data_IF_757630664454
#
_entry.id   IF_757630664454
#
_cell.length_a   1.000
_cell.length_b   1.000
_cell.length_c   1.000
_cell.angle_alpha   90.00
_cell.angle_beta   90.00
_cell.angle_gamma   90.00
#
_symmetry.space_group_name_H-M   'P 1'
#
loop_
_entity.id
_entity.type
_entity.pdbx_description
1 polymer ?
#
# COMPACT_ATOMS: atom_id res chain seq x y z
N UNK A 1 11.43 -33.45 -30.63
CA UNK A 1 12.17 -32.31 -30.95
C UNK A 1 11.76 -31.21 -29.64
N UNK A 2 12.66 -31.33 -29.13
CA UNK A 2 12.17 -30.09 -27.65
C UNK A 2 10.81 -29.90 -26.80
N UNK A 3 10.45 -30.29 -25.83
CA UNK A 3 9.92 -30.10 -24.82
C UNK A 3 10.18 -29.45 -23.88
N UNK A 4 10.12 -27.65 -23.83
CA UNK A 4 10.00 -26.88 -22.66
C UNK A 4 9.05 -26.01 -22.58
N UNK A 5 8.32 -25.28 -21.23
CA UNK A 5 8.42 -26.36 -19.84
C UNK A 5 7.23 -25.69 -18.90
N UNK A 6 6.72 -25.87 -18.51
CA UNK A 6 5.57 -25.62 -17.27
C UNK A 6 5.15 -23.76 -17.02
N UNK A 7 3.74 -23.98 -17.54
CA UNK A 7 3.71 -22.98 -16.82
C UNK A 7 2.61 -23.03 -15.42
N UNK A 8 3.70 -23.21 -15.03
CA UNK A 8 3.43 -23.46 -13.08
C UNK A 8 2.71 -22.29 -12.98
N UNK A 9 1.35 -22.40 -12.11
CA UNK A 9 1.14 -21.32 -11.31
C UNK A 9 1.07 -21.01 -10.06
N UNK A 10 2.51 -20.14 -10.56
CA UNK A 10 2.89 -19.66 -9.25
C UNK A 10 2.49 -18.08 -9.35
N UNK A 11 1.72 -18.03 -8.76
CA UNK A 11 1.38 -16.23 -8.22
C UNK A 11 2.39 -14.87 -8.77
N UNK A 12 2.08 -14.58 -8.79
CA UNK A 12 2.89 -13.18 -9.29
C UNK A 12 4.30 -12.76 -8.04
N UNK A 13 5.20 -13.00 -9.02
CA UNK A 13 6.53 -13.04 -8.24
C UNK A 13 7.00 -11.56 -7.79
N UNK A 14 5.85 -10.38 -7.89
CA UNK A 14 6.02 -9.88 -6.70
C UNK A 14 4.90 -9.07 -6.75
N UNK A 15 5.13 -8.61 -5.52
CA UNK A 15 3.80 -8.01 -4.54
C UNK A 15 4.28 -6.48 -4.10
N UNK A 16 3.25 -5.54 -3.87
CA UNK A 16 3.12 -4.02 -3.23
C UNK A 16 3.30 -4.37 -1.63
N UNK A 17 4.64 -3.57 -1.16
CA UNK A 17 4.52 -3.78 0.16
C UNK A 17 4.26 -2.05 0.69
N UNK A 18 4.04 -1.64 2.28
CA UNK A 18 3.88 -0.50 2.72
C UNK A 18 5.11 0.07 2.96
N UNK A 19 5.44 1.18 2.67
CA UNK A 19 6.99 1.59 3.63
C UNK A 19 5.92 2.56 4.67
N UNK A 20 6.37 1.90 5.95
CA UNK A 20 4.98 2.21 7.34
C UNK A 20 5.91 3.13 7.62
N UNK A 21 7.11 3.37 7.55
CA UNK A 21 7.55 4.63 8.20
C UNK A 21 7.27 6.28 7.38
N UNK A 22 7.63 5.69 6.44
CA UNK A 22 7.25 7.44 4.85
C UNK A 22 5.76 7.40 4.97
N UNK A 23 4.68 6.12 5.24
CA UNK A 23 3.11 6.41 5.35
C UNK A 23 2.90 7.95 6.36
N UNK A 24 3.78 7.26 7.82
CA UNK A 24 3.55 7.85 8.91
C UNK A 24 3.95 9.14 8.61
N UNK A 25 5.08 9.18 8.21
CA UNK A 25 5.73 10.73 7.72
C UNK A 25 4.96 11.50 7.21
N UNK A 26 4.30 11.28 5.76
CA UNK A 26 3.10 11.44 5.06
C UNK A 26 2.09 11.86 5.96
N UNK A 27 1.36 11.01 6.85
CA UNK A 27 -0.37 10.98 7.61
C UNK A 27 0.14 12.21 8.70
N UNK A 28 1.34 12.44 9.25
CA UNK A 28 1.90 13.73 10.04
C UNK A 28 1.93 14.52 9.30
N UNK A 29 2.66 14.49 8.34
CA UNK A 29 2.95 16.23 7.27
C UNK A 29 1.22 16.74 6.96
N UNK A 30 0.53 15.96 6.57
CA UNK A 30 -1.17 15.95 6.03
C UNK A 30 -2.03 16.18 7.27
N UNK A 31 -1.64 16.09 8.56
CA UNK A 31 -2.56 16.30 9.68
C UNK A 31 -3.32 14.95 9.76
N UNK A 32 -3.36 14.01 9.29
CA UNK A 32 -4.05 12.98 9.20
C UNK A 32 -3.24 11.73 10.23
N UNK A 33 -2.85 12.35 11.47
CA UNK A 33 -1.92 11.47 12.42
C UNK A 33 -2.60 10.59 12.64
N UNK A 34 -3.97 10.49 12.86
CA UNK A 34 -4.70 9.36 13.69
C UNK A 34 -5.69 8.16 12.38
N UNK A 35 -5.93 6.90 12.38
CA UNK A 35 -6.52 6.15 11.59
C UNK A 35 -8.09 6.55 12.15
N UNK A 36 -8.53 7.73 12.35
CA UNK A 36 -10.18 7.91 12.29
C UNK A 36 -10.20 9.21 11.53
N UNK A 37 -9.40 9.74 10.90
CA UNK A 37 -9.22 10.44 10.13
C UNK A 37 -8.17 9.97 8.76
N UNK A 38 -7.80 9.67 8.98
CA UNK A 38 -6.80 8.84 8.08
C UNK A 38 -7.40 7.95 7.35
N UNK A 39 -8.23 7.20 7.39
CA UNK A 39 -9.02 6.18 7.08
C UNK A 39 -10.12 6.57 6.15
N UNK A 40 -10.96 7.60 6.89
CA UNK A 40 -12.15 8.41 5.93
C UNK A 40 -11.69 8.98 4.56
N UNK A 41 -10.10 9.60 5.13
CA UNK A 41 -9.56 10.22 4.00
C UNK A 41 -9.48 9.67 2.64
N UNK A 42 -8.77 8.66 3.13
CA UNK A 42 -8.53 7.47 1.85
C UNK A 42 -9.75 6.67 1.56
N UNK A 43 -10.53 6.63 2.12
CA UNK A 43 -12.24 6.24 1.55
C UNK A 43 -11.74 4.45 2.21
N UNK A 44 -11.58 4.18 3.04
CA UNK A 44 -10.97 2.41 3.33
C UNK A 44 -11.62 3.04 4.77
N UNK A 45 -11.57 1.41 5.09
CA UNK A 45 -12.46 0.89 6.38
C UNK A 45 -10.96 1.21 7.40
N UNK A 46 -11.26 1.45 8.72
CA UNK A 46 -10.32 1.86 9.99
C UNK A 46 -9.24 0.25 9.81
N UNK A 47 -10.01 -0.86 10.13
CA UNK A 47 -9.35 -2.32 9.88
C UNK A 47 -8.53 -2.54 9.17
N UNK A 48 -8.87 -1.97 7.54
CA UNK A 48 -7.80 -2.33 6.65
C UNK A 48 -6.93 -1.04 6.69
N UNK A 49 -6.58 -0.13 7.32
CA UNK A 49 -5.70 0.60 7.58
C UNK A 49 -4.52 0.04 8.84
N UNK A 50 -5.31 -0.68 9.58
CA UNK A 50 -4.41 -1.13 11.32
C UNK A 50 -3.99 -2.38 10.78
N UNK A 51 -4.07 -3.18 9.51
CA UNK A 51 -4.04 -4.51 9.42
C UNK A 51 -3.08 -4.07 8.59
N UNK A 52 -2.65 -3.44 7.43
CA UNK A 52 -2.18 -2.91 6.37
C UNK A 52 -0.58 -2.84 7.13
N UNK A 53 -0.87 -1.37 8.40
CA UNK A 53 0.45 -0.78 8.85
C UNK A 53 1.17 -2.11 9.91
N UNK A 54 0.31 -3.01 10.59
CA UNK A 54 0.83 -4.29 10.98
C UNK A 54 1.59 -5.11 10.10
N UNK A 55 1.54 -5.19 9.12
CA UNK A 55 1.53 -5.89 7.75
C UNK A 55 0.89 -6.90 8.10
N UNK A 56 -0.22 -7.33 8.70
CA UNK A 56 -0.86 -8.41 8.47
C UNK A 56 -1.77 -8.82 7.41
N UNK A 57 -1.70 -7.42 6.66
CA UNK A 57 -2.35 -7.67 5.30
C UNK A 57 -1.18 -7.14 4.37
N UNK A 58 -1.41 -7.08 3.05
CA UNK A 58 -0.65 -6.06 2.11
C UNK A 58 -1.65 -5.36 1.35
N UNK A 59 -1.22 -4.58 1.42
CA UNK A 59 -2.02 -2.92 0.46
C UNK A 59 -2.33 -3.45 -0.44
N UNK A 60 -3.69 -3.82 -0.68
CA UNK A 60 -5.07 -3.94 -1.87
C UNK A 60 -4.76 -2.04 -2.43
N UNK A 61 -5.35 -2.39 -4.26
CA UNK A 61 -5.51 -1.55 -4.78
C UNK A 61 -6.11 -0.42 -4.27
N UNK A 62 -7.09 -0.79 -3.57
CA UNK A 62 -7.98 0.38 -3.11
C UNK A 62 -7.16 1.19 -1.80
N UNK A 63 -6.69 0.64 -1.75
CA UNK A 63 -6.06 1.22 -0.21
C UNK A 63 -4.32 1.84 -0.73
N UNK A 64 -3.52 1.48 -1.72
CA UNK A 64 -3.05 2.23 -2.77
C UNK A 64 -3.37 3.79 -3.26
N UNK A 65 -4.79 3.35 -3.82
CA UNK A 65 -5.52 4.55 -4.51
C UNK A 65 -5.55 5.43 -3.51
N UNK A 66 -6.91 5.30 -2.37
CA UNK A 66 -6.93 6.03 -1.25
C UNK A 66 -5.60 6.76 -0.94
N UNK A 67 -4.78 5.91 -0.37
CA UNK A 67 -3.40 6.46 -0.06
C UNK A 67 -2.93 7.86 -1.04
N UNK A 68 -2.74 7.51 -2.38
CA UNK A 68 -2.31 8.58 -3.08
C UNK A 68 -3.43 9.73 -3.13
N UNK A 69 -4.81 9.48 -3.28
CA UNK A 69 -5.61 10.73 -2.81
C UNK A 69 -5.47 11.21 -1.53
N UNK A 70 -5.45 10.80 -0.66
CA UNK A 70 -5.16 11.37 0.82
C UNK A 70 -4.38 12.33 0.71
N UNK A 71 -3.30 12.15 0.02
CA UNK A 71 -1.64 12.72 0.11
C UNK A 71 -1.44 13.39 -0.99
N UNK A 72 -2.63 13.85 -1.84
CA UNK A 72 -2.08 14.31 -3.34
C UNK A 72 -1.62 15.79 -2.87
N UNK A 73 -2.19 16.63 -1.46
CA UNK A 73 -1.40 17.74 -1.43
C UNK A 73 -0.02 18.33 -1.20
N UNK A 74 0.51 16.69 -1.01
CA UNK A 74 1.87 16.93 -0.34
C UNK A 74 2.71 16.40 -1.69
N UNK A 75 1.95 16.47 -2.77
CA UNK A 75 2.62 15.84 -4.16
C UNK A 75 3.41 14.52 -4.40
N UNK A 76 3.00 13.52 -3.22
CA UNK A 76 3.60 12.33 -2.93
C UNK A 76 3.28 11.22 -3.84
N UNK A 77 4.37 10.56 -3.93
CA UNK A 77 4.48 9.79 -4.88
C UNK A 77 3.79 8.50 -4.93
N UNK A 78 3.69 6.99 -5.92
CA UNK A 78 3.57 5.76 -5.22
C UNK A 78 4.93 5.09 -5.17
N UNK A 79 6.06 5.53 -5.21
CA UNK A 79 6.96 4.91 -4.82
C UNK A 79 8.09 5.54 -3.21
N UNK A 80 6.97 6.81 -3.17
CA UNK A 80 7.55 7.42 -1.51
C UNK A 80 6.86 6.61 -0.73
N UNK A 81 5.58 6.05 -1.13
CA UNK A 81 4.49 5.28 0.56
C UNK A 81 4.64 4.04 0.12
N UNK A 82 4.90 3.09 -0.93
CA UNK A 82 5.02 2.14 -1.24
C UNK A 82 6.51 1.59 -2.39
N UNK A 83 6.42 -0.07 -1.80
CA UNK A 83 7.44 -0.68 -2.13
C UNK A 83 7.08 -2.19 -3.30
N UNK A 84 7.65 -2.22 -4.22
CA UNK A 84 7.56 -3.78 -5.57
C UNK A 84 8.83 -4.67 -4.72
N UNK A 85 8.29 -5.61 -4.04
CA UNK A 85 9.16 -6.59 -3.47
C UNK A 85 9.33 -7.83 -4.80
N UNK A 86 10.05 -8.65 -4.19
CA UNK A 86 9.78 -10.42 -4.72
C UNK A 86 9.02 -10.84 -3.56
N UNK A 87 7.84 -11.98 -3.85
CA UNK A 87 7.24 -12.42 -2.66
C UNK A 87 8.39 -13.82 -2.42
#
# INVERSE_FOLDING_TARGET
MGARAGADGRGSRYTVVLRVAEFQRAARRSALSSDYVLAPAMGVHRSTVSRVLTGEIRPGAAFIAGALVAFAPLAVQFEDLFEVVEE
#
